data_IF_150449676652
#
_entry.id   IF_150449676652
#
_cell.length_a   1.000
_cell.length_b   1.000
_cell.length_c   1.000
_cell.angle_alpha   90.00
_cell.angle_beta   90.00
_cell.angle_gamma   90.00
#
_symmetry.space_group_name_H-M   'P 1'
#
loop_
_entity.id
_entity.type
_entity.pdbx_description
1 polymer ?
#
# COMPACT_ATOMS: atom_id res chain seq x y z
N UNK A 1 27.30 -5.48 9.36
CA UNK A 1 28.48 -6.14 9.95
C UNK A 1 29.08 -6.07 8.75
N UNK A 2 30.38 -5.97 8.21
CA UNK A 2 31.37 -6.16 7.63
C UNK A 2 32.23 -7.61 7.75
N UNK A 3 32.63 -8.74 6.93
CA UNK A 3 33.55 -10.02 6.87
C UNK A 3 34.46 -8.81 6.78
N UNK A 4 35.66 -8.68 8.10
CA UNK A 4 36.89 -9.11 7.75
C UNK A 4 37.25 -10.50 7.13
N UNK A 5 38.01 -10.74 6.43
CA UNK A 5 39.27 -9.98 5.78
C UNK A 5 40.44 -10.44 6.52
N UNK A 6 40.86 -11.80 6.29
CA UNK A 6 42.44 -12.16 6.36
C UNK A 6 43.13 -12.95 6.32
N UNK A 7 43.39 -13.13 5.07
CA UNK A 7 44.08 -14.92 4.73
C UNK A 7 45.41 -14.36 4.90
N UNK A 8 46.05 -14.86 5.83
CA UNK A 8 47.90 -14.42 6.17
C UNK A 8 47.93 -15.91 6.41
N UNK A 9 48.71 -16.53 5.01
CA UNK A 9 49.66 -17.65 4.68
C UNK A 9 51.07 -17.22 4.15
N UNK A 10 51.71 -16.41 4.53
CA UNK A 10 53.08 -15.81 4.43
C UNK A 10 53.83 -16.84 5.41
N UNK A 11 55.37 -17.05 4.71
CA UNK A 11 56.07 -17.86 5.07
C UNK A 11 56.40 -19.26 4.42
N UNK A 12 56.83 -19.36 3.62
CA UNK A 12 58.23 -18.17 2.55
C UNK A 12 59.11 -18.69 3.41
N UNK A 13 60.21 -19.77 3.65
CA UNK A 13 61.78 -19.80 3.02
C UNK A 13 62.48 -19.67 4.01
N UNK A 14 63.56 -20.48 4.74
CA UNK A 14 64.76 -20.54 4.98
C UNK A 14 65.58 -21.78 5.23
N UNK A 15 66.20 -22.36 4.31
CA UNK A 15 67.30 -23.35 4.81
C UNK A 15 68.65 -22.38 5.25
N UNK A 16 69.13 -22.99 5.99
CA UNK A 16 70.46 -21.46 6.87
C UNK A 16 71.78 -22.59 7.45
N UNK A 17 72.58 -22.56 6.53
CA UNK A 17 73.91 -22.66 6.72
C UNK A 17 73.91 -24.09 7.36
N UNK A 18 75.16 -24.90 6.62
CA UNK A 18 76.54 -25.00 6.40
C UNK A 18 77.80 -24.58 7.29
N UNK A 19 78.25 -25.53 7.98
CA UNK A 19 79.36 -25.73 8.46
C UNK A 19 79.95 -27.37 7.96
N UNK A 20 81.12 -27.18 7.20
CA UNK A 20 82.35 -27.10 7.53
C UNK A 20 83.02 -27.91 8.19
N UNK A 21 83.33 -29.18 8.20
CA UNK A 21 84.91 -29.65 7.07
C UNK A 21 85.91 -29.20 8.05
N UNK A 22 86.26 -30.31 8.57
CA UNK A 22 87.51 -30.46 8.98
C UNK A 22 87.93 -32.25 8.88
N UNK A 23 89.13 -32.36 7.34
CA UNK A 23 90.09 -33.17 7.00
C UNK A 23 90.81 -34.08 8.57
N UNK A 24 91.15 -35.06 8.74
CA UNK A 24 92.46 -36.04 9.17
C UNK A 24 92.31 -36.80 8.82
N UNK A 25 93.85 -37.08 8.16
CA UNK A 25 94.19 -38.82 7.31
C UNK A 25 94.50 -39.64 8.17
N UNK A 26 94.81 -40.69 7.40
CA UNK A 26 95.77 -41.35 7.53
C UNK A 26 95.31 -43.24 7.67
N UNK A 27 95.03 -43.86 7.19
CA UNK A 27 95.54 -44.97 7.38
C UNK A 27 95.68 -45.87 5.43
N UNK A 28 96.80 -45.65 5.12
CA UNK A 28 97.04 -46.74 3.63
C UNK A 28 97.78 -47.66 4.27
N UNK A 29 96.82 -49.20 4.22
CA UNK A 29 97.74 -50.36 3.96
C UNK A 29 97.01 -51.01 3.84
N UNK A 30 96.99 -52.02 2.17
CA UNK A 30 96.54 -53.23 1.99
C UNK A 30 95.12 -53.24 1.70
N UNK A 31 94.73 -54.06 0.68
CA UNK A 31 93.90 -55.19 -0.06
C UNK A 31 93.78 -54.68 -1.36
N UNK A 32 94.95 -54.96 -2.44
CA UNK A 32 94.13 -54.96 -4.27
C UNK A 32 93.37 -56.15 -4.43
N UNK A 33 92.52 -56.68 -3.56
CA UNK A 33 92.05 -57.13 -3.99
C UNK A 33 90.45 -57.10 -3.86
N UNK A 34 90.02 -56.11 -3.41
CA UNK A 34 88.48 -55.45 -3.21
C UNK A 34 88.10 -54.39 -4.20
N UNK A 35 88.62 -54.17 -4.97
CA UNK A 35 88.07 -53.16 -6.01
C UNK A 35 86.73 -53.22 -6.56
N UNK A 36 86.30 -54.62 -7.14
CA UNK A 36 85.47 -54.87 -7.62
C UNK A 36 84.03 -55.25 -6.70
N UNK A 37 84.76 -55.71 -5.97
CA UNK A 37 83.51 -55.68 -4.39
C UNK A 37 82.75 -54.24 -3.81
N UNK A 38 83.84 -52.95 -3.68
CA UNK A 38 83.87 -51.57 -3.40
C UNK A 38 82.58 -50.82 -4.47
N UNK A 39 83.06 -51.21 -5.95
CA UNK A 39 82.61 -50.74 -6.74
C UNK A 39 81.03 -51.26 -6.86
N UNK A 40 80.72 -52.07 -6.85
CA UNK A 40 79.52 -52.91 -6.77
C UNK A 40 78.69 -51.99 -5.44
N UNK A 41 79.29 -52.08 -4.22
CA UNK A 41 78.71 -51.21 -3.02
C UNK A 41 78.48 -49.97 -3.56
N UNK A 42 79.15 -48.83 -4.18
CA UNK A 42 79.18 -47.64 -4.82
C UNK A 42 77.86 -47.93 -5.82
N UNK A 43 78.11 -48.57 -6.67
CA UNK A 43 76.90 -48.34 -7.52
C UNK A 43 75.49 -48.96 -6.76
N UNK A 44 75.45 -49.70 -5.84
CA UNK A 44 74.30 -50.24 -5.47
C UNK A 44 73.65 -48.78 -4.19
N UNK A 45 74.37 -48.42 -3.23
CA UNK A 45 74.41 -46.91 -2.54
C UNK A 45 73.67 -46.00 -3.54
N UNK A 46 74.40 -45.98 -5.00
CA UNK A 46 74.00 -44.75 -5.69
C UNK A 46 72.57 -45.12 -6.32
N UNK A 47 72.41 -46.28 -6.77
CA UNK A 47 70.47 -46.79 -6.50
C UNK A 47 69.88 -46.56 -5.63
N UNK A 48 69.76 -46.59 -4.58
CA UNK A 48 69.42 -46.74 -3.08
C UNK A 48 69.19 -45.08 -3.10
N UNK A 49 70.52 -44.28 -3.63
CA UNK A 49 70.32 -42.86 -3.36
C UNK A 49 68.72 -42.01 -4.29
N UNK A 50 69.09 -42.69 -5.55
CA UNK A 50 67.59 -42.36 -6.69
C UNK A 50 66.75 -42.50 -6.78
N UNK A 51 66.39 -43.58 -5.72
CA UNK A 51 64.93 -43.77 -4.88
C UNK A 51 64.91 -43.75 -4.18
N UNK A 52 65.85 -42.88 -3.41
CA UNK A 52 64.99 -42.26 -2.46
C UNK A 52 64.58 -40.71 -3.07
N UNK A 53 65.08 -40.08 -3.71
CA UNK A 53 64.80 -38.86 -4.36
C UNK A 53 63.77 -38.77 -5.74
N UNK A 54 63.18 -40.11 -5.72
CA UNK A 54 62.12 -40.18 -6.80
C UNK A 54 60.96 -40.51 -5.63
N UNK A 55 61.25 -41.00 -4.89
CA UNK A 55 60.24 -40.98 -3.70
C UNK A 55 59.57 -40.06 -2.99
N UNK A 56 60.94 -39.42 -2.60
CA UNK A 56 60.08 -37.56 -2.10
C UNK A 56 59.71 -36.46 -3.08
N UNK A 57 59.63 -36.34 -4.90
CA UNK A 57 59.01 -35.91 -5.89
C UNK A 57 58.00 -36.11 -5.67
N UNK A 58 57.38 -37.66 -5.48
CA UNK A 58 55.97 -38.03 -5.84
C UNK A 58 55.56 -37.47 -4.56
N UNK A 59 55.53 -37.80 -3.45
CA UNK A 59 55.08 -37.08 -1.69
C UNK A 59 54.65 -35.36 -2.49
N UNK A 60 56.00 -34.81 -2.61
CA UNK A 60 55.83 -33.23 -2.90
C UNK A 60 54.69 -32.70 -3.95
N UNK A 61 54.63 -33.86 -4.95
CA UNK A 61 53.25 -33.79 -6.26
C UNK A 61 51.95 -34.20 -5.60
N UNK A 62 52.33 -35.18 -4.80
CA UNK A 62 51.10 -35.41 -4.13
C UNK A 62 50.22 -34.34 -2.87
N UNK A 63 51.41 -33.91 -2.58
CA UNK A 63 50.75 -32.65 -1.45
C UNK A 63 50.39 -31.71 -2.10
N UNK A 64 51.18 -31.09 -2.83
CA UNK A 64 50.40 -29.67 -3.72
C UNK A 64 49.15 -30.26 -4.52
N UNK A 65 49.07 -31.33 -4.98
CA UNK A 65 47.83 -31.88 -5.58
C UNK A 65 46.88 -31.77 -4.45
N UNK A 66 46.85 -32.50 -3.55
CA UNK A 66 45.83 -32.38 -2.13
C UNK A 66 45.52 -30.60 -1.93
N UNK A 67 46.98 -29.89 -1.73
CA UNK A 67 46.20 -28.77 -1.28
C UNK A 67 46.01 -27.54 -2.09
N UNK A 68 45.72 -27.88 -3.20
CA UNK A 68 45.35 -27.16 -4.66
C UNK A 68 43.72 -27.87 -4.77
N UNK A 69 43.38 -28.95 -4.52
CA UNK A 69 42.30 -29.38 -4.79
C UNK A 69 41.28 -29.20 -3.65
N UNK A 70 41.50 -29.06 -2.51
CA UNK A 70 41.20 -28.34 -1.13
C UNK A 70 40.72 -26.99 -1.42
N UNK A 71 42.16 -25.85 -1.85
CA UNK A 71 41.62 -24.73 -2.14
C UNK A 71 40.88 -24.06 -3.19
N UNK A 72 40.64 -25.69 -4.67
CA UNK A 72 39.79 -25.12 -5.11
C UNK A 72 38.18 -25.24 -4.49
N UNK A 73 37.95 -26.41 -3.39
CA UNK A 73 36.65 -27.08 -3.26
C UNK A 73 36.16 -25.59 -2.30
N UNK A 74 37.19 -24.97 -1.73
CA UNK A 74 36.78 -23.98 -0.71
C UNK A 74 36.54 -22.94 -1.50
N UNK A 75 37.16 -22.22 -2.25
CA UNK A 75 36.62 -21.66 -3.32
C UNK A 75 35.08 -21.63 -4.07
N UNK A 76 34.55 -22.56 -4.75
CA UNK A 76 33.88 -23.18 -5.11
C UNK A 76 32.64 -23.35 -4.15
N UNK A 77 32.91 -23.75 -2.81
CA UNK A 77 31.69 -23.81 -1.70
C UNK A 77 31.48 -21.94 -1.72
N UNK A 78 32.17 -21.07 -1.33
CA UNK A 78 31.87 -19.89 -1.39
C UNK A 78 31.30 -19.00 -2.35
N UNK A 79 31.72 -19.37 -3.54
CA UNK A 79 30.61 -18.82 -4.67
C UNK A 79 29.30 -20.01 -4.77
N UNK A 80 29.00 -20.57 -4.28
CA UNK A 80 27.46 -21.28 -3.94
C UNK A 80 27.21 -20.43 -2.84
N UNK A 81 27.80 -20.12 -1.55
CA UNK A 81 26.69 -19.24 -0.16
C UNK A 81 26.84 -18.30 -0.76
N UNK A 82 27.80 -17.18 -1.65
CA UNK A 82 27.53 -16.41 -2.21
C UNK A 82 26.25 -16.25 -3.10
N UNK A 83 26.33 -17.12 -4.45
CA UNK A 83 24.94 -16.84 -5.01
C UNK A 83 23.81 -17.09 -4.30
N UNK A 84 23.89 -17.99 -3.40
CA UNK A 84 22.58 -18.71 -2.57
C UNK A 84 22.05 -16.93 -1.32
N UNK A 85 23.13 -16.20 -1.32
CA UNK A 85 22.99 -15.12 -0.35
C UNK A 85 22.54 -14.17 -1.42
N UNK A 86 22.66 -13.96 -2.36
CA UNK A 86 21.61 -13.02 -3.57
C UNK A 86 20.72 -13.30 -4.16
N UNK A 87 20.63 -14.72 -4.21
CA UNK A 87 19.17 -14.91 -4.33
C UNK A 87 18.28 -14.74 -3.27
N UNK A 88 18.49 -15.40 -1.80
CA UNK A 88 17.83 -14.99 -0.83
C UNK A 88 17.52 -13.62 -0.39
N UNK A 89 17.88 -12.71 -1.06
CA UNK A 89 18.29 -10.97 -0.34
C UNK A 89 17.53 -10.63 -1.53
N UNK A 90 17.57 -11.03 -3.02
CA UNK A 90 16.76 -10.61 -4.46
C UNK A 90 15.25 -10.88 -4.29
N UNK A 91 15.25 -12.65 -3.48
CA UNK A 91 13.65 -12.84 -3.33
C UNK A 91 12.93 -12.03 -2.47
N UNK A 92 13.90 -12.27 -0.89
CA UNK A 92 13.64 -10.95 0.24
C UNK A 92 13.32 -9.62 -0.39
N UNK A 93 13.70 -8.90 -0.95
CA UNK A 93 13.51 -7.43 -1.61
C UNK A 93 12.74 -7.44 -2.47
N UNK A 94 12.58 -8.04 -3.15
CA UNK A 94 10.93 -8.37 -4.26
C UNK A 94 9.80 -8.92 -3.53
N UNK A 95 9.99 -9.58 -2.52
CA UNK A 95 8.57 -10.33 -1.65
C UNK A 95 8.13 -8.52 -0.75
N UNK A 96 9.44 -8.19 -0.39
CA UNK A 96 8.86 -6.67 0.59
C UNK A 96 8.93 -6.19 -0.19
N UNK A 97 8.95 -5.61 -1.28
CA UNK A 97 8.54 -4.50 -2.14
C UNK A 97 7.17 -4.67 -2.70
N UNK A 98 7.44 -5.83 -3.40
CA UNK A 98 5.67 -5.87 -3.84
C UNK A 98 4.78 -5.83 -2.69
N UNK A 99 4.81 -6.81 -1.18
CA UNK A 99 3.85 -6.45 -0.37
C UNK A 99 3.64 -5.15 0.17
N UNK A 100 4.70 -3.87 0.46
CA UNK A 100 4.28 -2.97 0.38
C UNK A 100 3.61 -2.07 -0.24
N UNK A 101 3.96 -2.21 -1.91
CA UNK A 101 3.22 -1.87 -2.80
C UNK A 101 2.03 -2.08 -2.92
N UNK A 102 1.35 -3.57 -2.90
CA UNK A 102 0.45 -3.70 -2.53
C UNK A 102 -0.73 -3.49 -1.36
N UNK A 103 0.18 -3.12 -0.31
CA UNK A 103 -0.39 -2.60 0.95
C UNK A 103 -0.95 -0.98 0.25
N UNK A 104 0.26 -0.47 0.20
CA UNK A 104 0.04 1.07 0.07
C UNK A 104 -0.78 1.60 -1.14
N UNK A 105 -0.91 0.74 -2.19
CA UNK A 105 -2.04 0.78 -3.39
C UNK A 105 -3.59 0.50 -2.85
N UNK A 106 -3.84 -0.54 -1.94
CA UNK A 106 -4.83 -1.06 -1.13
C UNK A 106 -5.69 0.61 0.29
N UNK A 107 -4.72 0.35 0.73
CA UNK A 107 -4.74 1.60 1.51
C UNK A 107 -5.13 2.79 0.88
N UNK A 108 -4.64 3.34 -0.32
CA UNK A 108 -4.78 4.67 -1.15
C UNK A 108 -5.82 4.90 -1.66
N UNK A 109 -6.24 3.34 -2.57
CA UNK A 109 -7.92 3.26 -3.20
C UNK A 109 -8.24 3.34 -2.40
N UNK A 110 -8.68 2.63 -1.31
CA UNK A 110 -9.67 2.39 -0.02
C UNK A 110 -9.97 3.88 0.37
N UNK A 111 -9.23 4.78 0.97
CA UNK A 111 -8.91 5.82 1.13
C UNK A 111 -9.92 6.82 0.07
N UNK A 112 -8.95 6.78 -0.85
CA UNK A 112 -9.72 7.79 -2.26
C UNK A 112 -11.04 7.60 -2.29
N UNK A 113 -11.30 6.26 -2.67
CA UNK A 113 -13.08 5.64 -2.74
C UNK A 113 -13.96 6.26 -2.27
N UNK A 114 -13.51 5.93 -0.42
CA UNK A 114 -14.36 5.77 0.43
C UNK A 114 -14.36 7.52 0.64
N UNK A 115 -13.86 8.53 0.46
CA UNK A 115 -13.52 10.22 0.40
C UNK A 115 -14.60 10.59 -0.60
N UNK A 116 -14.18 9.91 -1.77
CA UNK A 116 -14.92 10.15 -2.78
C UNK A 116 -16.26 9.66 -3.16
N UNK A 117 -16.66 9.03 -2.69
CA UNK A 117 -18.28 8.35 -2.35
C UNK A 117 -18.94 9.19 -1.47
N UNK A 118 -18.22 8.89 -0.07
CA UNK A 118 -18.70 10.41 0.97
C UNK A 118 -19.12 11.54 0.55
N UNK A 119 -17.95 12.38 -0.38
CA UNK A 119 -18.09 13.92 -0.56
C UNK A 119 -19.44 13.59 -1.70
N UNK A 120 -19.58 12.80 -2.44
CA UNK A 120 -20.53 12.28 -4.16
C UNK A 120 -21.91 12.01 -3.34
N UNK A 121 -21.88 11.52 -2.33
CA UNK A 121 -23.01 11.16 -1.22
C UNK A 121 -24.02 12.19 -0.81
N UNK A 122 -22.60 13.37 -0.02
CA UNK A 122 -23.30 14.40 0.80
C UNK A 122 -24.00 15.21 0.13
N UNK A 123 -22.99 15.69 -1.43
CA UNK A 123 -23.42 16.27 -1.93
C UNK A 123 -25.02 16.36 -3.14
N UNK A 124 -24.86 14.92 -3.31
CA UNK A 124 -26.22 14.14 -3.75
C UNK A 124 -27.61 14.49 -2.77
N UNK A 125 -27.52 13.97 -1.62
CA UNK A 125 -28.06 14.14 -0.46
C UNK A 125 -28.69 15.53 0.06
N UNK A 126 -27.91 16.45 0.10
CA UNK A 126 -27.93 17.21 0.18
C UNK A 126 -29.04 18.56 -0.86
N UNK A 127 -28.58 18.08 -2.16
CA UNK A 127 -29.10 18.66 -3.43
C UNK A 127 -30.22 18.16 -3.29
N UNK A 128 -30.42 16.79 -3.38
CA UNK A 128 -31.83 16.49 -3.43
C UNK A 128 -33.17 16.62 -2.57
N UNK A 129 -32.46 16.28 -1.29
CA UNK A 129 -33.18 17.00 -0.26
C UNK A 129 -33.64 18.76 0.06
N UNK A 130 -32.69 19.57 -0.88
CA UNK A 130 -33.13 20.75 -0.78
C UNK A 130 -33.79 21.19 -2.20
N UNK A 131 -34.20 20.45 -3.12
CA UNK A 131 -35.29 20.52 -4.46
C UNK A 131 -36.21 19.63 -3.87
N UNK A 132 -36.72 18.55 -3.18
CA UNK A 132 -37.72 18.03 -2.62
C UNK A 132 -38.47 18.94 -1.31
N UNK A 133 -37.99 19.58 -0.60
CA UNK A 133 -37.91 20.81 0.34
C UNK A 133 -38.46 21.52 -0.38
N UNK A 134 -37.95 22.16 -1.38
CA UNK A 134 -38.51 23.40 -2.24
C UNK A 134 -39.58 23.33 -2.93
N UNK A 135 -39.48 22.42 -3.10
CA UNK A 135 -41.06 21.42 -4.12
C UNK A 135 -42.16 20.97 -3.42
N UNK A 136 -42.07 20.60 -2.32
CA UNK A 136 -42.86 20.20 -1.36
C UNK A 136 -43.25 21.37 -0.51
N UNK A 137 -42.75 22.55 -0.12
CA UNK A 137 -42.40 23.89 0.72
C UNK A 137 -43.66 24.57 -0.54
N UNK A 138 -43.21 24.78 -1.53
CA UNK A 138 -44.01 25.94 -2.83
C UNK A 138 -44.97 25.13 -3.36
N UNK A 139 -45.91 23.66 -3.22
CA UNK A 139 -46.52 23.12 -3.50
C UNK A 139 -47.45 23.26 -2.41
N UNK A 140 -47.07 23.23 -0.93
CA UNK A 140 -48.24 22.99 -0.16
C UNK A 140 -48.88 24.78 0.52
N UNK A 141 -47.73 25.21 -0.03
CA UNK A 141 -47.83 27.17 0.30
C UNK A 141 -49.01 27.35 -0.68
N UNK A 142 -48.89 27.29 -1.80
CA UNK A 142 -49.36 27.75 -3.12
C UNK A 142 -50.37 26.89 -2.95
N UNK A 143 -51.22 25.47 -2.10
CA UNK A 143 -52.43 24.80 -2.12
C UNK A 143 -52.89 25.68 -1.10
N UNK A 144 -52.74 26.24 -0.35
CA UNK A 144 -53.33 26.48 1.37
C UNK A 144 -53.26 28.06 0.96
N UNK A 145 -52.82 28.68 0.23
CA UNK A 145 -52.86 30.57 -0.22
C UNK A 145 -54.07 30.30 -1.29
N UNK A 146 -54.14 29.84 -1.61
CA UNK A 146 -55.42 29.10 -2.69
C UNK A 146 -56.52 29.10 -2.01
N UNK A 147 -56.71 28.26 -1.25
CA UNK A 147 -57.90 27.38 -0.13
C UNK A 147 -58.14 28.87 0.70
N UNK A 148 -56.80 29.50 1.16
CA UNK A 148 -57.60 30.68 1.74
C UNK A 148 -58.20 31.98 1.08
N UNK A 149 -57.57 32.21 -0.24
CA UNK A 149 -58.22 33.49 -0.96
C UNK A 149 -59.81 32.90 -1.38
N UNK A 150 -59.51 31.42 -1.89
CA UNK A 150 -61.45 30.92 -2.41
C UNK A 150 -62.21 31.18 -0.60
N UNK A 151 -61.95 30.79 0.02
CA UNK A 151 -62.49 31.00 1.19
C UNK A 151 -62.93 32.20 1.56
N UNK A 152 -61.99 33.44 1.57
CA UNK A 152 -61.93 34.32 2.05
C UNK A 152 -62.76 35.21 0.81
N UNK A 153 -63.06 34.71 -0.67
CA UNK A 153 -63.60 35.05 -1.44
C UNK A 153 -65.17 34.87 -1.66
N UNK A 154 -65.34 34.05 -0.96
CA UNK A 154 -66.49 32.76 -0.45
C UNK A 154 -67.43 33.76 0.67
N UNK A 155 -66.16 34.66 1.60
CA UNK A 155 -67.21 35.04 3.19
C UNK A 155 -67.67 36.42 2.46
N UNK A 156 -66.95 36.77 1.50
CA UNK A 156 -66.93 38.19 1.21
C UNK A 156 -68.07 38.30 -0.07
N UNK A 157 -68.41 37.22 -0.97
CA UNK A 157 -69.61 37.56 -1.42
C UNK A 157 -71.15 37.05 -0.55
N UNK A 158 -71.03 36.45 0.72
CA UNK A 158 -72.37 35.82 1.58
C UNK A 158 -72.45 37.59 2.01
N UNK A 159 -70.78 38.14 2.45
CA UNK A 159 -71.63 39.41 2.74
C UNK A 159 -72.33 40.31 2.44
N UNK A 160 -71.58 40.68 1.05
CA UNK A 160 -72.16 41.17 -0.09
C UNK A 160 -74.24 40.99 -0.37
N UNK A 161 -74.24 39.33 -0.45
CA UNK A 161 -75.71 39.05 0.00
C UNK A 161 -76.24 39.71 0.94
N UNK A 162 -76.18 39.45 2.06
CA UNK A 162 -76.39 39.86 3.41
C UNK A 162 -77.03 41.36 3.50
N UNK A 163 -76.35 42.32 3.11
CA UNK A 163 -76.21 43.41 2.65
C UNK A 163 -77.47 43.47 1.54
N UNK A 164 -77.00 43.32 0.17
CA UNK A 164 -78.39 43.34 -0.30
C UNK A 164 -79.84 42.96 0.20
N UNK A 165 -80.29 41.85 0.73
CA UNK A 165 -81.33 41.18 1.79
C UNK A 165 -81.48 42.61 2.85
N UNK A 166 -80.56 42.96 3.03
CA UNK A 166 -80.99 44.12 4.44
C UNK A 166 -81.66 45.35 3.33
N UNK A 167 -80.95 45.54 2.38
CA UNK A 167 -81.38 46.56 1.58
C UNK A 167 -82.14 46.17 1.17
N UNK A 168 -83.12 45.26 0.63
CA UNK A 168 -83.92 45.09 0.04
C UNK A 168 -85.73 44.99 1.57
N UNK A 169 -84.94 44.71 2.13
CA UNK A 169 -85.89 44.80 3.55
C UNK A 169 -86.17 46.13 4.20
N UNK A 170 -85.14 46.88 4.28
CA UNK A 170 -85.47 48.29 4.24
C UNK A 170 -86.20 48.72 3.47
N UNK A 171 -86.22 48.23 2.29
CA UNK A 171 -87.26 49.11 0.86
C UNK A 171 -88.29 48.44 0.78
N UNK A 172 -88.73 47.46 1.58
CA UNK A 172 -89.84 46.91 2.12
C UNK A 172 -90.87 47.65 2.74
N UNK A 173 -89.72 47.39 4.10
CA UNK A 173 -90.11 48.53 5.04
C UNK A 173 -90.81 49.74 4.89
N UNK A 174 -90.43 50.89 3.86
CA UNK A 174 -90.55 51.60 3.68
C UNK A 174 -91.78 52.01 2.78
N UNK A 175 -91.80 50.97 1.81
CA UNK A 175 -93.14 50.57 0.76
C UNK A 175 -94.04 50.32 2.40
N UNK A 176 -94.39 49.59 3.00
CA UNK A 176 -95.22 49.00 3.79
C UNK A 176 -96.11 50.64 4.63
N UNK A 177 -94.80 51.15 4.94
CA UNK A 177 -95.05 52.50 5.73
C UNK A 177 -95.89 53.46 4.57
N UNK A 178 -95.32 54.04 3.63
CA UNK A 178 -95.89 54.55 2.51
C UNK A 178 -97.23 54.12 2.67
N UNK A 179 -97.64 52.74 1.56
CA UNK A 179 -98.95 52.52 1.93
C UNK A 179 -99.84 52.62 3.13
N UNK A 180 -99.39 52.24 4.56
CA UNK A 180 -100.20 52.62 5.66
C UNK A 180 -100.18 53.93 5.84
N UNK A 181 -99.32 55.03 5.34
CA UNK A 181 -99.54 56.37 5.23
C UNK A 181 -100.69 56.38 3.97
N UNK A 182 -101.11 56.11 3.12
CA UNK A 182 -101.89 56.39 1.88
C UNK A 182 -103.09 55.83 2.03
N UNK A 183 -103.37 54.84 3.35
CA UNK A 183 -104.58 54.22 3.68
C UNK A 183 -105.02 55.31 4.61
N UNK A 184 -104.12 55.86 5.29
CA UNK A 184 -104.42 56.73 6.24
C UNK A 184 -105.24 58.09 6.14
N UNK A 185 -104.49 58.92 4.95
CA UNK A 185 -104.83 59.96 3.73
C UNK A 185 -106.73 59.39 3.30
N UNK A 186 -107.03 58.33 2.70
CA UNK A 186 -107.99 58.01 2.27
C UNK A 186 -108.56 58.21 3.11
N UNK A 187 -108.56 57.39 4.52
CA UNK A 187 -109.52 57.57 5.90
C UNK A 187 -109.92 58.49 6.02
N UNK A 188 -108.95 59.77 6.08
CA UNK A 188 -109.04 61.17 6.57
C UNK A 188 -110.34 61.81 5.32
N UNK A 189 -110.04 61.54 4.08
CA UNK A 189 -110.28 62.02 2.89
C UNK A 189 -112.39 61.57 3.13
N UNK A 190 -112.03 60.25 2.93
CA UNK A 190 -113.72 59.96 3.59
C UNK A 190 -114.44 60.33 4.65
N UNK A 191 -113.47 60.90 5.97
CA UNK A 191 -114.47 61.23 7.21
C UNK A 191 -114.72 62.71 6.88
N UNK A 192 -113.41 63.49 5.78
CA UNK A 192 -114.15 64.79 5.52
C UNK A 192 -115.47 64.99 4.61
N UNK A 193 -116.29 63.80 3.88
CA UNK A 193 -116.77 63.84 2.49
C UNK A 193 -118.53 63.23 3.97
N UNK A 194 -118.26 62.81 5.32
CA UNK A 194 -119.69 62.48 6.04
C UNK A 194 -119.54 64.02 6.77
#
# INVERSE_FOLDING_TARGET
MRPEGATVCAAVLAPSQQQQFIRGPECERNYASGSAAAAAVRRQQQQQQQQQQQQQQQQQQQHLACCCAAAHAAAAAAAIAVSRLVEGLLKGVYLRLNSQLQQQLQQQLQQQLQQQLQQLLQQLLQQLLQQLLQQLLQQQLQQRLQQQLQQQQQQLQQQQQLQQQQQLQQQRQLQQQEQLQQQQQLQQQQQLQQ
#
